data_IF_645379700895
#
_entry.id   IF_645379700895
#
_cell.length_a   1.000
_cell.length_b   1.000
_cell.length_c   1.000
_cell.angle_alpha   90.00
_cell.angle_beta   90.00
_cell.angle_gamma   90.00
#
_symmetry.space_group_name_H-M   'P 1'
#
loop_
_entity.id
_entity.type
_entity.pdbx_description
1 polymer ?
#
# COMPACT_ATOMS: atom_id res chain seq x y z
N UNK A 1 0.50 -5.91 18.17
CA UNK A 1 -0.72 -5.42 17.94
C UNK A 1 -1.56 -6.10 16.16
N UNK A 2 -2.71 -6.25 16.38
CA UNK A 2 -3.54 -6.88 14.71
C UNK A 2 -4.15 -5.95 14.30
N UNK A 3 -4.46 -5.27 13.09
CA UNK A 3 -5.59 -4.80 12.35
C UNK A 3 -5.74 -5.24 11.27
N UNK A 4 -7.29 -5.22 11.32
CA UNK A 4 -7.83 -6.12 9.82
C UNK A 4 -8.08 -5.26 8.83
N UNK A 5 -7.60 -5.22 7.40
CA UNK A 5 -8.26 -3.72 6.45
C UNK A 5 -8.95 -4.72 5.88
N UNK A 6 -10.35 -5.19 6.11
CA UNK A 6 -10.96 -5.58 4.87
C UNK A 6 -11.24 -5.29 3.44
N UNK A 7 -10.74 -3.91 2.87
CA UNK A 7 -10.51 -3.64 1.76
C UNK A 7 -9.71 -4.22 0.73
N UNK A 8 -8.43 -4.15 1.76
CA UNK A 8 -7.25 -4.62 0.74
C UNK A 8 -6.94 -5.97 0.86
N UNK A 9 -8.14 -6.71 1.75
CA UNK A 9 -7.79 -7.86 2.58
C UNK A 9 -6.81 -9.02 3.34
N UNK A 10 -6.33 -7.63 3.99
CA UNK A 10 -4.61 -8.39 4.92
C UNK A 10 -5.04 -7.77 6.29
N UNK A 11 -4.55 -8.30 7.48
CA UNK A 11 -3.92 -7.95 8.51
C UNK A 11 -3.05 -7.84 8.85
N UNK A 12 -2.33 -6.20 9.50
CA UNK A 12 -1.20 -6.12 9.82
C UNK A 12 -1.12 -6.33 11.40
N UNK A 13 -0.20 -7.13 11.59
CA UNK A 13 0.41 -7.53 13.13
C UNK A 13 1.70 -7.02 13.00
N UNK A 14 2.47 -7.06 14.30
CA UNK A 14 3.39 -6.66 14.82
C UNK A 14 3.63 -5.18 15.72
N UNK A 15 4.85 -4.31 15.44
CA UNK A 15 5.01 -3.10 16.58
C UNK A 15 3.68 -2.16 16.24
N UNK A 16 3.38 -1.39 17.49
CA UNK A 16 2.21 -0.72 17.20
C UNK A 16 2.41 0.37 16.39
N UNK A 17 3.46 0.96 16.70
CA UNK A 17 4.02 2.36 15.71
C UNK A 17 4.64 2.10 14.14
N UNK A 18 4.46 0.99 14.00
CA UNK A 18 5.11 0.41 12.33
C UNK A 18 3.86 0.36 12.10
N UNK A 19 2.74 -0.89 12.20
CA UNK A 19 1.24 -0.86 12.17
C UNK A 19 0.38 0.17 12.06
N UNK A 20 0.90 0.97 12.99
CA UNK A 20 -0.08 2.27 12.79
C UNK A 20 -0.03 3.25 11.87
N UNK A 21 1.70 3.56 11.21
CA UNK A 21 2.00 4.22 10.70
C UNK A 21 1.67 3.36 9.15
N UNK A 22 1.76 2.19 8.70
CA UNK A 22 1.38 1.73 7.70
C UNK A 22 0.10 1.85 7.66
N UNK A 23 -0.84 1.72 8.25
CA UNK A 23 -2.20 1.43 8.28
C UNK A 23 -2.54 3.16 7.66
N UNK A 24 -2.31 4.10 8.28
CA UNK A 24 -2.33 5.14 7.84
C UNK A 24 -2.16 5.66 5.97
N UNK A 25 -1.47 5.08 5.60
CA UNK A 25 -0.88 4.74 4.52
C UNK A 25 -1.90 3.70 3.37
N UNK A 26 -2.41 2.81 4.01
CA UNK A 26 -3.52 1.87 3.66
C UNK A 26 -4.86 2.82 3.25
N UNK A 27 -4.75 3.43 4.44
CA UNK A 27 -6.18 4.59 4.36
C UNK A 27 -5.89 5.58 3.23
N UNK A 28 -4.74 6.64 3.17
CA UNK A 28 -4.86 7.19 1.93
C UNK A 28 -4.80 6.39 0.45
N UNK A 29 -4.20 5.54 0.33
CA UNK A 29 -4.15 4.76 -0.86
C UNK A 29 -5.67 4.52 -1.15
N UNK A 30 -6.59 3.89 -0.70
CA UNK A 30 -7.91 3.60 -0.34
C UNK A 30 -8.60 4.74 -0.66
N UNK A 31 -8.03 5.95 -0.39
CA UNK A 31 -9.11 7.33 -0.15
C UNK A 31 -8.65 7.98 -2.02
N UNK A 32 -6.94 7.77 -2.41
CA UNK A 32 -6.61 7.80 -3.50
C UNK A 32 -7.49 7.02 -4.81
N UNK A 33 -7.39 6.10 -4.79
CA UNK A 33 -8.37 4.84 -5.73
C UNK A 33 -10.16 5.59 -5.62
N UNK A 34 -10.46 5.76 -4.58
CA UNK A 34 -12.24 5.94 -4.56
C UNK A 34 -12.21 7.50 -5.46
N UNK A 35 -11.30 8.23 -4.60
CA UNK A 35 -10.94 9.86 -5.25
C UNK A 35 -11.06 9.77 -7.04
N UNK A 36 -10.15 9.50 -6.94
CA UNK A 36 -9.68 9.36 -8.44
C UNK A 36 -10.42 8.42 -9.69
N UNK A 37 -11.47 7.68 -9.31
CA UNK A 37 -12.18 7.18 -10.27
C UNK A 37 -13.53 7.40 -9.62
N UNK A 38 -14.16 8.27 -8.66
CA UNK A 38 -15.53 8.34 -7.78
C UNK A 38 -15.98 7.28 -7.79
N UNK A 39 -15.23 6.55 -7.43
CA UNK A 39 -16.36 4.89 -7.22
C UNK A 39 -16.04 4.44 -5.66
N UNK A 40 -16.75 3.93 -5.32
CA UNK A 40 -16.75 2.88 -3.75
C UNK A 40 -16.75 1.61 -3.81
N UNK A 41 -16.43 1.29 -3.55
CA UNK A 41 -16.38 -0.33 -3.63
C UNK A 41 -15.71 -1.16 -1.93
N UNK A 42 -16.69 -2.44 -1.31
CA UNK A 42 -15.91 -3.05 -0.44
C UNK A 42 -14.43 -3.80 -0.51
N UNK A 43 -14.65 -3.90 -1.60
CA UNK A 43 -12.68 -4.11 -1.56
C UNK A 43 -11.76 -3.75 -3.07
N UNK A 44 -10.94 -3.45 -3.09
CA UNK A 44 -9.85 -3.23 -3.95
C UNK A 44 -10.25 -4.16 -5.13
N UNK A 45 -10.30 -5.44 -5.54
CA UNK A 45 -10.89 -6.35 -6.20
C UNK A 45 -12.10 -6.11 -6.98
N UNK A 46 -13.13 -5.49 -5.88
CA UNK A 46 -14.58 -5.23 -6.87
C UNK A 46 -14.03 -3.72 -7.06
N UNK A 47 -13.55 -3.15 -6.67
CA UNK A 47 -12.83 -1.94 -7.39
C UNK A 47 -12.14 -1.78 -8.81
N UNK A 48 -11.48 -2.60 -8.93
CA UNK A 48 -10.77 -2.78 -9.91
C UNK A 48 -11.60 -3.62 -11.17
N UNK A 49 -12.02 -4.51 -11.20
CA UNK A 49 -13.22 -5.26 -11.72
C UNK A 49 -14.35 -4.44 -12.21
N UNK A 50 -14.78 -3.42 -11.23
CA UNK A 50 -15.98 -2.14 -11.42
C UNK A 50 -15.03 -1.56 -12.47
N UNK A 51 -13.89 -1.16 -12.11
CA UNK A 51 -12.67 0.25 -13.38
C UNK A 51 -13.01 -0.35 -14.62
N UNK A 52 -12.66 -1.61 -14.60
CA UNK A 52 -12.15 -2.34 -15.74
C UNK A 52 -12.77 -2.49 -16.70
N UNK A 53 -14.48 -2.00 -17.18
CA UNK A 53 -15.42 -2.51 -17.82
C UNK A 53 -15.89 -1.34 -17.93
N UNK A 54 -15.35 0.22 -17.15
CA UNK A 54 -15.86 2.04 -17.25
C UNK A 54 -15.04 2.63 -17.84
N UNK A 55 -13.84 2.22 -17.76
CA UNK A 55 -12.53 3.26 -18.11
C UNK A 55 -12.34 3.23 -19.37
N UNK A 56 -11.25 4.11 -20.12
CA UNK A 56 -10.57 3.52 -21.81
C UNK A 56 -9.68 3.34 -21.39
N UNK A 57 -9.24 2.54 -22.83
CA UNK A 57 -8.04 1.31 -22.94
C UNK A 57 -6.89 1.58 -22.29
N UNK A 58 -6.58 3.10 -22.15
CA UNK A 58 -5.17 3.71 -21.93
C UNK A 58 -4.88 3.33 -20.28
N UNK A 59 -6.14 3.62 -19.58
CA UNK A 59 -6.40 3.38 -18.27
C UNK A 59 -6.21 1.79 -17.98
N UNK A 60 -6.99 0.93 -18.51
CA UNK A 60 -6.94 -0.39 -18.12
C UNK A 60 -5.51 -0.95 -17.91
N UNK A 61 -4.12 -0.13 -18.48
CA UNK A 61 -3.14 -0.63 -18.01
C UNK A 61 -2.25 -0.19 -17.04
N UNK A 62 -2.76 0.70 -16.11
CA UNK A 62 -2.79 0.88 -14.89
C UNK A 62 -3.50 -0.29 -13.88
N UNK A 63 -5.27 0.02 -14.27
CA UNK A 63 -5.49 -0.80 -13.27
C UNK A 63 -5.60 -2.63 -13.96
N UNK A 64 -4.80 -2.92 -15.11
CA UNK A 64 -4.14 -4.40 -15.01
C UNK A 64 -2.76 -4.36 -14.51
N UNK A 65 -1.95 -3.44 -14.27
CA UNK A 65 -0.63 -3.46 -12.95
C UNK A 65 -1.21 -3.77 -11.76
N UNK A 66 -2.12 -2.70 -11.31
CA UNK A 66 -2.65 -3.24 -9.78
C UNK A 66 -3.35 -4.86 -9.62
N UNK A 67 -4.05 -5.08 -10.54
CA UNK A 67 -4.38 -6.63 -10.45
C UNK A 67 -3.53 -7.17 -10.29
N UNK A 68 -2.18 -7.73 -10.91
CA UNK A 68 -0.98 -7.97 -11.02
C UNK A 68 -0.12 -8.52 -9.75
N UNK A 69 -0.23 -6.53 -9.42
CA UNK A 69 0.63 -6.73 -8.32
C UNK A 69 0.32 -6.56 -6.73
N UNK A 70 -1.18 -6.45 -6.80
CA UNK A 70 -2.05 -6.68 -5.20
C UNK A 70 -1.95 -8.13 -4.77
N UNK A 71 -1.54 -9.14 -5.26
CA UNK A 71 -1.02 -10.73 -4.55
C UNK A 71 0.25 -10.32 -3.95
N UNK A 72 1.38 -9.76 -4.63
CA UNK A 72 2.72 -9.33 -3.92
C UNK A 72 2.66 -8.44 -3.16
N UNK A 73 2.00 -7.08 -3.00
CA UNK A 73 1.62 -6.33 -1.99
C UNK A 73 1.11 -6.93 -0.54
N UNK A 74 -0.32 -8.00 -0.78
CA UNK A 74 -0.98 -8.87 -0.03
C UNK A 74 0.23 -9.34 0.83
N UNK A 75 0.79 -10.62 0.31
CA UNK A 75 2.50 -11.37 0.87
C UNK A 75 3.24 -10.46 2.00
N UNK A 76 3.42 -8.93 1.58
CA UNK A 76 4.34 -8.34 2.04
C UNK A 76 3.55 -7.73 3.31
N UNK A 77 2.45 -7.11 2.87
CA UNK A 77 1.80 -6.78 4.32
C UNK A 77 1.26 -7.54 5.43
N UNK A 78 1.25 -8.77 5.04
CA UNK A 78 1.48 -9.72 6.23
C UNK A 78 2.45 -10.41 6.78
N UNK A 79 3.33 -9.87 6.56
CA UNK A 79 4.58 -9.85 7.43
C UNK A 79 4.25 -9.03 8.86
N UNK A 80 5.15 -9.93 9.96
CA UNK A 80 5.12 -9.35 11.36
C UNK A 80 6.12 -7.69 11.33
N UNK A 81 5.26 -6.92 11.82
CA UNK A 81 6.29 -5.67 11.43
C UNK A 81 7.19 -5.30 12.20
N UNK A 82 8.42 -5.21 12.24
CA UNK A 82 9.11 -4.76 13.51
C UNK A 82 9.17 -3.36 13.86
N UNK A 83 9.73 -3.08 14.97
CA UNK A 83 9.78 -2.18 15.79
C UNK A 83 10.93 -1.12 14.58
N UNK A 84 11.27 -0.48 13.88
CA UNK A 84 12.14 -0.11 13.06
C UNK A 84 12.41 1.38 12.54
N UNK A 85 13.12 2.96 12.89
CA UNK A 85 12.52 4.06 13.31
C UNK A 85 12.51 4.29 11.71
N UNK A 86 13.49 3.62 11.16
CA UNK A 86 14.12 4.33 9.89
C UNK A 86 12.78 3.79 8.66
N UNK A 87 12.28 2.36 8.75
CA UNK A 87 10.82 2.00 8.38
C UNK A 87 9.83 3.17 8.66
N UNK A 88 9.43 3.44 9.98
CA UNK A 88 8.26 4.23 10.41
C UNK A 88 8.59 5.73 9.81
N UNK A 89 9.71 6.33 9.69
CA UNK A 89 9.96 7.32 9.16
C UNK A 89 9.70 7.71 7.77
N UNK A 90 10.57 6.52 7.22
CA UNK A 90 9.91 6.25 5.47
C UNK A 90 8.39 6.11 4.86
N UNK A 91 7.64 5.49 5.96
CA UNK A 91 6.17 5.40 5.90
C UNK A 91 5.46 6.91 6.04
N UNK A 92 5.76 7.07 7.08
CA UNK A 92 5.77 9.24 7.30
C UNK A 92 5.73 10.00 6.27
N UNK A 93 6.99 9.61 5.67
CA UNK A 93 7.02 10.79 4.22
C UNK A 93 6.53 10.17 3.40
N UNK A 94 5.69 8.94 2.90
CA UNK A 94 5.56 8.36 2.04
C UNK A 94 3.85 8.94 1.82
N UNK A 95 2.64 9.04 3.29
CA UNK A 95 2.15 9.55 3.72
C UNK A 95 1.96 10.98 3.28
N UNK A 96 3.08 11.59 3.54
CA UNK A 96 2.83 13.27 3.65
C UNK A 96 2.76 13.43 2.17
N UNK A 97 3.60 12.54 1.26
CA UNK A 97 3.57 13.16 -0.25
C UNK A 97 1.81 12.62 -0.85
N UNK A 98 1.54 11.24 -0.41
CA UNK A 98 0.15 10.31 -1.14
C UNK A 98 -0.85 11.73 -1.20
N UNK A 99 -0.77 11.84 0.86
CA UNK A 99 -1.73 13.02 1.00
C UNK A 99 -2.34 14.30 0.70
N UNK A 100 -1.43 14.80 0.27
CA UNK A 100 -1.44 16.10 -0.63
C UNK A 100 -2.11 15.71 -2.08
N UNK A 101 -1.89 14.64 -2.38
CA UNK A 101 -2.62 14.36 -3.81
C UNK A 101 -4.20 13.45 -3.59
N UNK A 102 -4.51 13.73 -2.31
CA UNK A 102 -6.10 12.79 -2.00
C UNK A 102 -7.00 13.11 -2.77
N UNK A 103 -7.31 14.45 -3.42
CA UNK A 103 -8.37 15.02 -3.75
C UNK A 103 -8.23 14.91 -5.34
N UNK A 104 -7.11 14.48 -5.63
CA UNK A 104 -6.95 14.06 -7.01
C UNK A 104 -6.72 15.20 -8.24
N UNK A 105 -6.66 16.28 -8.01
CA UNK A 105 -6.92 17.80 -8.39
C UNK A 105 -6.23 17.44 -10.12
N UNK A 106 -4.95 16.63 -9.17
CA UNK A 106 -3.84 16.20 -10.57
C UNK A 106 -4.02 14.47 -10.63
N UNK A 107 -4.57 13.81 -11.71
CA UNK A 107 -4.79 12.71 -11.63
C UNK A 107 -4.22 11.64 -12.17
N UNK A 108 -3.04 12.33 -12.96
CA UNK A 108 -2.02 11.63 -13.41
C UNK A 108 -0.89 11.76 -12.21
N UNK A 109 -0.65 12.68 -10.84
CA UNK A 109 0.01 12.80 -9.60
C UNK A 109 -0.16 11.80 -9.01
N UNK A 110 -1.84 11.66 -8.46
CA UNK A 110 -2.15 10.64 -7.47
C UNK A 110 -2.12 8.64 -8.39
N UNK A 111 -1.97 8.55 -9.64
CA UNK A 111 -1.70 7.20 -9.96
C UNK A 111 -0.55 7.03 -9.88
N UNK A 112 0.73 8.03 -9.76
CA UNK A 112 1.57 8.07 -9.38
C UNK A 112 1.73 7.30 -7.82
N UNK A 113 1.49 7.90 -6.96
CA UNK A 113 1.37 8.02 -6.08
C UNK A 113 0.97 6.28 -5.41
N UNK A 114 -0.18 5.88 -6.25
CA UNK A 114 -0.80 4.62 -6.00
C UNK A 114 0.26 3.43 -6.52
N UNK A 115 1.11 3.69 -7.67
CA UNK A 115 2.00 3.28 -8.19
C UNK A 115 3.00 2.92 -7.14
N UNK A 116 3.46 4.11 -6.99
CA UNK A 116 4.84 4.39 -5.84
C UNK A 116 4.52 3.39 -4.83
N UNK A 117 3.21 2.99 -4.11
CA UNK A 117 2.75 2.56 -3.38
C UNK A 117 3.13 1.10 -3.15
N UNK A 118 2.21 0.23 -4.64
CA UNK A 118 2.65 -0.50 -4.88
C UNK A 118 3.89 -1.53 -4.94
N UNK A 119 5.19 -0.30 -5.62
CA UNK A 119 6.74 -0.90 -5.44
C UNK A 119 7.43 -0.73 -4.32
N UNK A 120 6.55 0.49 -3.61
CA UNK A 120 7.80 0.82 -3.00
C UNK A 120 7.29 -0.43 -1.26
N UNK A 121 6.12 -0.16 -1.32
CA UNK A 121 6.07 -0.87 0.12
C UNK A 121 6.43 -2.80 0.23
N UNK A 122 6.53 -3.50 -1.17
CA UNK A 122 7.00 -4.61 -0.86
C UNK A 122 8.55 -4.36 -0.69
N UNK A 123 8.53 -3.32 -1.31
CA UNK A 123 10.48 -3.10 -1.24
C UNK A 123 11.59 -3.23 0.19
N UNK A 124 10.34 -2.45 0.76
CA UNK A 124 10.65 -1.56 1.74
C UNK A 124 10.73 -2.06 3.06
N UNK A 125 9.51 -3.42 3.17
CA UNK A 125 8.80 -4.34 4.21
C UNK A 125 9.75 -5.28 3.92
N UNK A 126 10.61 -5.73 2.65
CA UNK A 126 11.39 -6.86 2.13
C UNK A 126 12.77 -6.35 2.76
N UNK A 127 13.34 -5.14 2.52
CA UNK A 127 14.48 -4.94 3.26
C UNK A 127 14.63 -5.04 4.91
N UNK A 128 13.52 -4.76 5.38
CA UNK A 128 13.64 -5.03 6.84
C UNK A 128 13.35 -6.23 7.45
N UNK A 129 12.65 -7.14 6.58
CA UNK A 129 12.53 -8.44 6.83
C UNK A 129 14.44 -9.10 6.42
N UNK A 130 14.99 -8.71 5.46
CA UNK A 130 16.17 -9.30 5.24
C UNK A 130 17.41 -8.87 6.45
N UNK A 131 17.02 -7.52 6.57
CA UNK A 131 17.78 -7.01 7.49
C UNK A 131 18.07 -7.72 9.04
N UNK A 132 16.86 -8.18 9.28
CA UNK A 132 16.15 -8.78 10.79
C UNK A 132 16.82 -9.97 11.10
N UNK A 133 17.14 -10.73 9.65
CA UNK A 133 17.64 -12.07 9.36
C UNK A 133 18.81 -11.70 9.19
N UNK A 134 19.39 -11.07 8.63
CA UNK A 134 21.00 -10.85 9.06
C UNK A 134 21.97 -10.45 9.87
N UNK A 135 21.06 -9.83 11.10
CA UNK A 135 21.65 -9.35 12.85
C UNK A 135 21.06 -10.64 13.33
N UNK A 136 20.19 -11.68 13.35
CA UNK A 136 20.14 -12.72 13.47
C UNK A 136 20.95 -13.86 13.76
N UNK A 137 21.75 -14.11 12.59
CA UNK A 137 23.33 -14.61 12.10
C UNK A 137 24.42 -14.22 12.98
N UNK A 138 24.47 -13.47 13.11
CA UNK A 138 25.54 -12.51 13.90
C UNK A 138 25.79 -12.47 15.66
N UNK A 139 24.40 -13.41 16.12
CA UNK A 139 24.51 -13.89 17.49
C UNK A 139 24.64 -15.09 18.09
N UNK A 140 25.49 -15.91 17.32
CA UNK A 140 26.11 -17.38 17.32
C UNK A 140 27.20 -17.40 17.45
#
# INVERSE_FOLDING_TARGET
>A
MDKCFEWWGVTLNGNEKAVKALSELLDINKALFENLYKVQAQTIEELVNKLYEQVPEYEKKFLKYVNEQLPNLKRYLQVELPYNAQLISSIEYEIYISSAEIDCEYPFDARGCIITFFQWVPEIIGLYKEGLSAEQINLV
#
